data_IF_109182896048
#
_entry.id   IF_109182896048
#
_cell.length_a   1.000
_cell.length_b   1.000
_cell.length_c   1.000
_cell.angle_alpha   90.00
_cell.angle_beta   90.00
_cell.angle_gamma   90.00
#
_symmetry.space_group_name_H-M   'P 1'
#
loop_
_entity.id
_entity.type
_entity.pdbx_description
1 polymer ?
#
# COMPACT_ATOMS: atom_id res chain seq x y z
N UNK A 1 -20.13 6.49 9.63
CA UNK A 1 -20.37 6.19 8.72
C UNK A 1 -20.38 4.91 8.17
N UNK A 2 -21.28 4.50 8.53
CA UNK A 2 -21.13 2.38 8.28
C UNK A 2 -19.56 2.20 7.13
N UNK A 3 -18.61 1.46 7.51
CA UNK A 3 -17.67 1.24 6.90
C UNK A 3 -17.87 0.34 5.63
N UNK A 4 -17.88 0.38 4.27
CA UNK A 4 -18.61 -0.27 3.32
C UNK A 4 -17.44 -1.80 3.38
N UNK A 5 -17.97 -3.17 3.65
CA UNK A 5 -17.57 -3.98 3.60
C UNK A 5 -17.41 -4.83 2.72
N UNK A 6 -16.55 -5.60 2.03
CA UNK A 6 -15.80 -6.36 0.97
C UNK A 6 -16.97 -7.34 1.19
N UNK A 7 -17.66 -8.22 -0.14
CA UNK A 7 -18.40 -9.89 -0.17
C UNK A 7 -17.19 -10.87 -0.45
N UNK A 8 -15.75 -10.17 -0.85
CA UNK A 8 -15.07 -11.24 -0.36
C UNK A 8 -14.52 -12.35 0.75
N UNK A 9 -14.66 -13.33 0.45
CA UNK A 9 -14.40 -14.43 1.67
C UNK A 9 -12.49 -14.23 1.65
N UNK A 10 -12.36 -14.16 3.21
CA UNK A 10 -10.84 -14.61 2.76
C UNK A 10 -10.35 -15.71 1.93
N UNK A 11 -10.73 -16.78 1.65
CA UNK A 11 -10.35 -17.32 0.31
C UNK A 11 -9.95 -16.87 -0.78
N UNK A 12 -11.42 -16.43 -1.04
CA UNK A 12 -11.32 -15.65 -2.37
C UNK A 12 -10.56 -14.59 -2.26
N UNK A 13 -10.02 -13.44 -1.34
CA UNK A 13 -9.32 -12.45 -1.36
C UNK A 13 -8.16 -13.14 -1.51
N UNK A 14 -6.88 -14.02 -0.62
CA UNK A 14 -6.54 -14.77 -1.27
C UNK A 14 -5.74 -15.27 -2.50
N UNK A 15 -7.03 -15.80 -3.08
CA UNK A 15 -6.66 -16.27 -4.63
C UNK A 15 -6.82 -14.81 -4.84
N UNK A 16 -7.40 -13.69 -5.00
CA UNK A 16 -7.27 -12.67 -6.10
C UNK A 16 -6.14 -12.08 -5.83
N UNK A 17 -5.94 -12.02 -4.80
CA UNK A 17 -4.08 -11.37 -4.88
C UNK A 17 -3.13 -12.16 -4.52
N UNK A 18 -3.20 -13.91 -5.01
CA UNK A 18 -2.04 -14.43 -6.16
C UNK A 18 -1.93 -13.83 -7.11
N UNK A 19 -2.73 -13.95 -8.02
CA UNK A 19 -2.86 -13.22 -9.80
C UNK A 19 -1.74 -11.89 -9.45
N UNK A 20 -1.47 -11.16 -8.31
CA UNK A 20 -0.60 -9.59 -8.33
C UNK A 20 1.23 -10.74 -7.79
N UNK A 21 1.86 -9.07 -7.47
CA UNK A 21 2.56 -9.29 -6.71
C UNK A 21 2.50 -8.90 -5.27
N UNK A 22 3.19 -8.05 -4.65
CA UNK A 22 2.83 -7.57 -3.71
C UNK A 22 1.72 -6.26 -3.23
N UNK A 23 0.56 -6.50 -3.31
CA UNK A 23 -0.61 -5.65 -2.85
C UNK A 23 -1.61 -5.26 -2.19
N UNK A 24 -2.04 -4.37 -2.09
CA UNK A 24 -3.46 -3.85 -1.25
C UNK A 24 -4.31 -3.51 -2.39
N UNK A 25 -5.72 -4.25 -1.60
CA UNK A 25 -7.05 -4.26 -1.94
C UNK A 25 -7.38 -2.88 -1.59
N UNK A 26 -8.13 -2.00 -1.83
CA UNK A 26 -8.35 -0.62 -1.46
C UNK A 26 -9.94 -1.03 -1.95
N UNK A 27 -10.85 -0.97 -1.15
CA UNK A 27 -12.64 -1.05 -1.87
C UNK A 27 -12.82 0.13 -1.74
N UNK A 28 -13.03 0.65 -3.35
CA UNK A 28 -14.00 1.74 -3.88
C UNK A 28 -15.02 1.68 -3.99
N UNK A 29 -15.80 0.85 -4.83
CA UNK A 29 -17.24 0.87 -4.84
C UNK A 29 -17.74 -1.09 -4.98
N UNK A 30 -19.28 -0.78 -4.44
CA UNK A 30 -19.86 -1.86 -4.17
C UNK A 30 -20.89 -1.67 -4.80
N UNK A 31 -21.97 -2.26 -6.17
CA UNK A 31 -23.13 -1.87 -6.41
C UNK A 31 -24.32 -2.03 -5.82
N UNK A 32 -24.51 -2.54 -4.37
CA UNK A 32 -25.40 -2.88 -3.74
C UNK A 32 -25.44 -1.76 -2.34
N UNK A 33 -24.65 -1.02 -2.44
CA UNK A 33 -24.59 -0.41 -1.47
C UNK A 33 -24.08 1.36 -2.32
N UNK A 34 -24.15 1.07 -3.56
CA UNK A 34 -23.61 2.70 -3.96
C UNK A 34 -24.48 2.66 -5.34
N UNK A 35 -25.46 1.29 -5.72
CA UNK A 35 -26.58 1.57 -6.78
C UNK A 35 -25.63 1.16 -7.99
N UNK A 36 -26.49 0.24 -8.96
CA UNK A 36 -26.19 -0.53 -9.97
C UNK A 36 -25.84 0.23 -11.35
N UNK A 37 -25.96 2.01 -11.07
CA UNK A 37 -25.73 2.75 -12.04
C UNK A 37 -24.62 2.84 -12.31
N UNK A 38 -24.08 2.57 -13.91
CA UNK A 38 -22.74 3.54 -14.69
C UNK A 38 -22.38 4.52 -13.51
N UNK A 39 -23.06 5.84 -13.45
CA UNK A 39 -22.46 7.05 -12.62
C UNK A 39 -22.02 6.85 -11.58
N UNK A 40 -22.71 5.83 -11.00
CA UNK A 40 -22.35 5.62 -8.76
C UNK A 40 -21.01 5.58 -9.19
N UNK A 41 -20.78 3.97 -10.37
CA UNK A 41 -19.22 3.61 -10.41
C UNK A 41 -18.39 4.81 -10.61
N UNK A 42 -18.55 5.65 -11.91
CA UNK A 42 -17.73 6.84 -12.75
C UNK A 42 -17.26 7.34 -11.68
N UNK A 43 -18.47 8.14 -11.08
CA UNK A 43 -18.08 9.20 -9.27
C UNK A 43 -16.92 8.51 -8.31
N UNK A 44 -16.48 7.59 -8.21
CA UNK A 44 -16.06 6.96 -7.51
C UNK A 44 -14.60 5.72 -8.16
N UNK A 45 -14.73 5.65 -8.56
CA UNK A 45 -13.73 4.75 -9.38
C UNK A 45 -12.65 5.58 -10.55
N UNK A 46 -13.15 6.52 -11.21
CA UNK A 46 -12.61 7.45 -12.59
C UNK A 46 -11.30 8.13 -12.00
N UNK A 47 -9.96 7.63 -12.58
CA UNK A 47 -9.22 8.50 -11.86
C UNK A 47 -8.23 7.72 -10.90
N UNK A 48 -8.52 6.75 -10.15
CA UNK A 48 -8.51 5.72 -9.07
C UNK A 48 -7.26 4.74 -9.19
N UNK A 49 -6.76 4.55 -10.57
CA UNK A 49 -5.52 4.00 -11.05
C UNK A 49 -5.62 2.68 -10.49
N UNK A 50 -4.86 1.62 -10.76
CA UNK A 50 -4.75 0.38 -11.65
C UNK A 50 -5.70 -0.50 -10.17
N UNK A 51 -7.05 -0.37 -11.25
CA UNK A 51 -8.29 -1.67 -10.90
C UNK A 51 -8.27 -2.81 -11.12
N UNK A 52 -9.00 -3.11 -10.16
CA UNK A 52 -9.76 -4.73 -10.20
C UNK A 52 -11.11 -4.54 -9.79
N UNK A 53 -11.71 -5.27 -10.92
CA UNK A 53 -13.38 -5.29 -10.98
C UNK A 53 -13.43 -6.87 -10.57
N UNK A 54 -14.24 -7.04 -9.76
CA UNK A 54 -14.74 -8.21 -8.53
C UNK A 54 -16.37 -8.77 -8.69
N UNK A 55 -16.63 -9.33 -9.74
CA UNK A 55 -18.13 -9.96 -10.15
C UNK A 55 -18.80 -11.19 -9.47
N UNK A 56 -19.72 -11.53 -8.94
CA UNK A 56 -19.73 -12.54 -7.95
C UNK A 56 -21.27 -13.23 -8.64
N UNK A 57 -21.71 -14.44 -8.93
CA UNK A 57 -22.53 -14.65 -9.28
C UNK A 57 -23.16 -15.73 -8.55
N UNK A 58 -24.32 -16.62 -8.86
CA UNK A 58 -25.16 -17.60 -8.38
C UNK A 58 -24.48 -18.90 -8.77
N UNK A 59 -23.72 -19.09 -9.93
CA UNK A 59 -23.00 -20.48 -10.10
C UNK A 59 -21.65 -20.88 -9.32
N UNK A 60 -21.63 -19.69 -8.38
CA UNK A 60 -20.12 -19.70 -7.33
C UNK A 60 -19.08 -19.09 -7.82
N UNK A 61 -19.15 -18.23 -9.33
CA UNK A 61 -17.79 -17.86 -9.43
C UNK A 61 -17.82 -16.39 -9.37
N UNK A 62 -16.06 -16.14 -8.52
CA UNK A 62 -16.03 -14.60 -8.37
C UNK A 62 -15.17 -14.29 -9.83
N UNK A 63 -15.32 -13.82 -10.96
CA UNK A 63 -14.91 -13.42 -11.84
C UNK A 63 -14.19 -11.67 -12.05
N UNK A 64 -13.77 -11.39 -13.27
CA UNK A 64 -14.17 -10.23 -13.70
C UNK A 64 -12.74 -9.61 -14.27
N UNK A 65 -11.99 -8.58 -14.26
CA UNK A 65 -10.69 -8.18 -14.68
C UNK A 65 -9.71 -7.02 -13.65
N UNK A 66 -8.74 -7.08 -14.32
CA UNK A 66 -7.92 -5.82 -13.85
C UNK A 66 -7.28 -4.91 -15.03
N UNK A 67 -6.85 -3.86 -14.62
CA UNK A 67 -6.56 -2.81 -15.62
C UNK A 67 -5.74 -2.19 -14.80
N UNK A 68 -4.53 -1.44 -15.75
CA UNK A 68 -3.54 -0.51 -15.42
C UNK A 68 -3.75 0.52 -15.49
N UNK A 69 -4.59 0.91 -16.32
CA UNK A 69 -4.73 2.46 -16.67
C UNK A 69 -6.09 2.82 -15.88
N UNK A 70 -6.20 4.26 -15.75
CA UNK A 70 -7.37 5.24 -15.67
C UNK A 70 -8.61 4.70 -16.42
N UNK A 71 -9.84 4.95 -15.53
CA UNK A 71 -10.99 5.40 -16.37
C UNK A 71 -11.25 6.90 -16.40
N UNK A 72 -11.68 7.31 -17.15
CA UNK A 72 -11.54 9.21 -17.83
C UNK A 72 -12.73 9.23 -18.79
N UNK A 73 -13.75 8.11 -18.92
CA UNK A 73 -14.73 8.78 -19.77
C UNK A 73 -14.53 9.17 -21.63
N UNK A 74 -13.06 8.67 -21.70
CA UNK A 74 -12.50 9.44 -23.11
C UNK A 74 -13.77 9.08 -24.08
N UNK A 75 -14.33 8.17 -24.71
CA UNK A 75 -15.09 7.27 -25.11
C UNK A 75 -14.22 6.37 -26.13
N UNK A 76 -12.86 6.23 -25.98
CA UNK A 76 -11.51 5.65 -26.85
C UNK A 76 -11.16 4.34 -26.12
N UNK A 77 -11.14 3.35 -26.91
CA UNK A 77 -10.49 1.79 -26.52
C UNK A 77 -9.39 2.26 -25.93
N UNK A 78 -8.68 2.07 -24.83
CA UNK A 78 -7.59 1.65 -24.42
C UNK A 78 -6.85 0.63 -24.79
N UNK A 79 -5.71 0.74 -24.89
CA UNK A 79 -4.57 -0.74 -25.48
C UNK A 79 -3.78 -0.37 -23.38
N UNK A 80 -3.96 -1.79 -23.14
CA UNK A 80 -3.22 -1.94 -21.67
C UNK A 80 -2.80 -3.37 -21.78
N UNK A 81 -1.64 -3.31 -21.74
CA UNK A 81 -0.74 -4.65 -21.81
C UNK A 81 -0.48 -5.43 -20.80
N UNK A 82 -1.23 -4.44 -19.34
CA UNK A 82 -1.12 -5.61 -18.39
C UNK A 82 -2.29 -5.67 -17.78
N UNK A 83 -3.24 -5.40 -18.80
CA UNK A 83 -5.03 -6.18 -18.32
C UNK A 83 -5.18 -7.72 -18.76
N UNK A 84 -6.14 -8.28 -17.60
CA UNK A 84 -6.13 -9.38 -17.55
C UNK A 84 -7.51 -9.64 -17.22
N UNK A 85 -7.92 -10.57 -17.48
CA UNK A 85 -9.11 -10.96 -17.24
C UNK A 85 -9.25 -12.82 -16.28
N UNK A 86 -9.87 -12.79 -14.99
CA UNK A 86 -9.42 -14.17 -14.21
C UNK A 86 -11.10 -14.67 -13.51
N UNK A 87 -10.82 -15.70 -13.11
CA UNK A 87 -11.88 -16.53 -12.52
C UNK A 87 -11.54 -16.68 -11.64
N UNK A 88 -12.29 -16.83 -10.09
CA UNK A 88 -12.18 -17.78 -9.06
C UNK A 88 -13.07 -18.84 -8.67
N UNK A 89 -13.08 -20.57 -8.21
CA UNK A 89 -14.31 -20.88 -8.28
C UNK A 89 -13.93 -22.00 -6.94
N UNK A 90 -14.68 -22.61 -6.44
CA UNK A 90 -14.74 -23.62 -5.43
C UNK A 90 -13.80 -24.96 -5.78
N UNK A 91 -13.98 -24.98 -7.36
CA UNK A 91 -13.59 -26.43 -8.07
C UNK A 91 -12.34 -26.17 -8.83
N UNK A 92 -11.60 -24.99 -8.64
CA UNK A 92 -10.51 -24.55 -8.92
C UNK A 92 -9.58 -24.51 -7.59
N UNK A 93 -8.19 -25.16 -7.71
CA UNK A 93 -7.22 -24.42 -6.07
C UNK A 93 -6.50 -23.06 -7.02
N UNK A 94 -6.25 -22.97 -8.33
CA UNK A 94 -5.31 -21.86 -8.67
C UNK A 94 -6.70 -20.69 -9.55
N UNK A 95 -6.73 -19.97 -9.54
CA UNK A 95 -7.55 -18.57 -10.07
C UNK A 95 -6.84 -18.97 -11.40
N UNK A 96 -8.51 -18.94 -13.02
CA UNK A 96 -8.30 -18.49 -14.00
C UNK A 96 -7.67 -17.31 -14.29
N UNK A 97 -6.39 -17.50 -15.25
CA UNK A 97 -6.03 -16.01 -15.97
C UNK A 97 -6.08 -16.27 -17.20
N UNK A 98 -6.66 -14.83 -17.80
CA UNK A 98 -6.80 -15.07 -19.17
C UNK A 98 -5.90 -13.34 -19.83
N UNK A 99 -5.16 -13.48 -20.10
CA UNK A 99 -4.45 -12.38 -20.87
C UNK A 99 -4.80 -11.85 -22.11
N UNK A 100 -4.81 -10.42 -22.55
CA UNK A 100 -5.43 -10.07 -23.58
C UNK A 100 -4.26 -10.71 -24.76
N UNK A 101 -4.93 -10.71 -25.91
CA UNK A 101 -4.51 -11.13 -26.86
C UNK A 101 -3.62 -10.15 -27.43
N UNK A 102 -1.66 -10.23 -27.70
CA UNK A 102 -1.65 -9.05 -28.84
C UNK A 102 -1.84 -8.21 -28.94
N UNK A 103 -1.72 -6.42 -29.17
CA UNK A 103 -2.45 -5.34 -29.52
C UNK A 103 -4.17 -5.32 -30.00
N UNK A 104 -4.55 -5.88 -28.66
CA UNK A 104 -6.05 -5.53 -28.42
C UNK A 104 -5.73 -4.65 -27.29
N UNK A 105 -6.86 -3.72 -27.25
CA UNK A 105 -7.50 -2.75 -26.16
C UNK A 105 -7.91 -4.07 -25.23
N UNK A 106 -7.72 -2.89 -23.81
CA UNK A 106 -8.05 -3.95 -22.37
C UNK A 106 -9.35 -3.48 -22.31
N UNK A 107 -10.14 -1.99 -22.49
CA UNK A 107 -11.25 -1.70 -21.90
C UNK A 107 -11.62 -0.61 -22.79
N UNK A 108 -12.83 -0.18 -23.03
CA UNK A 108 -13.62 0.95 -24.09
C UNK A 108 -13.47 1.24 -23.03
N UNK A 109 -12.94 3.20 -22.83
CA UNK A 109 -13.33 4.03 -21.85
C UNK A 109 -14.14 5.20 -22.40
N UNK A 110 -15.47 4.81 -21.84
CA UNK A 110 -16.78 4.79 -22.36
C UNK A 110 -17.67 5.43 -21.56
N UNK A 111 -19.05 6.77 -21.80
CA UNK A 111 -19.73 7.08 -20.61
C UNK A 111 -20.42 5.91 -19.80
N UNK A 112 -20.55 4.49 -20.42
CA UNK A 112 -21.44 3.19 -20.58
C UNK A 112 -20.38 1.97 -20.01
N UNK A 113 -20.23 2.02 -19.42
CA UNK A 113 -19.89 0.78 -18.53
C UNK A 113 -18.17 0.45 -18.05
N UNK A 114 -18.77 0.06 -16.70
CA UNK A 114 -17.64 -0.64 -15.85
C UNK A 114 -17.26 -2.02 -17.20
N UNK A 115 -16.12 -2.12 -17.68
CA UNK A 115 -15.83 -3.03 -18.70
C UNK A 115 -14.25 -3.41 -18.47
N UNK A 116 -13.96 -4.70 -18.89
CA UNK A 116 -12.87 -4.65 -19.36
C UNK A 116 -12.72 -6.01 -20.91
N UNK A 117 -12.59 -5.41 -21.88
CA UNK A 117 -12.79 -6.30 -22.84
C UNK A 117 -13.63 -6.15 -23.41
N UNK A 118 -14.18 -7.87 -23.45
CA UNK A 118 -15.53 -8.12 -24.05
C UNK A 118 -16.45 -8.35 -23.05
N UNK A 119 -16.01 -8.28 -21.24
CA UNK A 119 -17.08 -7.99 -20.39
C UNK A 119 -17.41 -6.60 -19.68
N UNK A 120 -18.59 -6.92 -20.19
CA UNK A 120 -19.13 -5.44 -19.79
C UNK A 120 -20.34 -5.29 -18.83
N UNK A 121 -19.85 -5.37 -17.19
CA UNK A 121 -20.46 -5.19 -16.10
C UNK A 121 -21.41 -4.29 -16.01
N UNK A 122 -22.47 -4.45 -15.25
CA UNK A 122 -23.66 -4.01 -15.01
C UNK A 122 -24.64 -3.23 -15.73
N UNK A 123 -24.72 -4.14 -17.09
CA UNK A 123 -25.77 -3.75 -18.11
C UNK A 123 -26.56 -3.47 -17.92
N UNK A 124 -27.08 -1.74 -18.94
CA UNK A 124 -28.23 -1.23 -18.92
C UNK A 124 -28.65 -1.38 -17.30
N UNK A 125 -27.41 -0.60 -16.68
CA UNK A 125 -27.51 -0.42 -15.45
C UNK A 125 -28.25 -1.51 -14.30
N UNK A 126 -28.07 -2.96 -14.66
CA UNK A 126 -29.08 -3.57 -13.59
C UNK A 126 -27.58 -4.79 -13.35
N UNK A 127 -28.16 -5.61 -12.87
CA UNK A 127 -26.95 -6.24 -12.01
C UNK A 127 -26.60 -7.79 -12.92
N UNK A 128 -26.01 -7.56 -14.36
CA UNK A 128 -25.86 -8.27 -15.49
C UNK A 128 -24.53 -7.97 -15.99
N UNK A 129 -23.99 -8.87 -16.61
CA UNK A 129 -22.97 -9.11 -17.74
C UNK A 129 -23.36 -8.88 -18.83
N UNK A 130 -22.59 -8.38 -20.17
CA UNK A 130 -22.88 -8.28 -21.23
C UNK A 130 -21.54 -9.19 -22.17
N UNK A 131 -21.10 -10.19 -22.74
CA UNK A 131 -20.46 -10.34 -23.26
C UNK A 131 -20.52 -9.49 -24.86
N UNK A 132 -19.89 -8.84 -25.31
CA UNK A 132 -19.82 -8.26 -26.34
C UNK A 132 -18.76 -8.53 -27.14
N UNK A 133 -19.03 -9.11 -28.68
CA UNK A 133 -18.38 -9.22 -29.93
C UNK A 133 -16.71 -8.65 -29.72
N UNK A 134 -15.97 -9.58 -29.62
CA UNK A 134 -14.65 -9.22 -29.29
C UNK A 134 -13.47 -10.01 -29.56
N UNK A 135 -12.17 -9.81 -29.92
CA UNK A 135 -10.87 -10.88 -30.01
C UNK A 135 -10.19 -10.13 -28.90
N UNK A 136 -10.46 -9.52 -27.70
CA UNK A 136 -9.67 -9.00 -27.16
C UNK A 136 -9.09 -10.22 -26.12
N UNK A 137 -9.81 -11.35 -25.21
CA UNK A 137 -9.79 -12.13 -24.57
C UNK A 137 -10.36 -13.53 -25.22
N UNK A 138 -9.65 -14.73 -25.15
CA UNK A 138 -10.28 -15.58 -25.60
C UNK A 138 -9.96 -16.42 -24.22
N UNK A 139 -12.14 -16.93 -24.06
CA UNK A 139 -11.77 -17.91 -22.52
C UNK A 139 -13.52 -18.75 -23.38
N UNK A 140 -13.55 -20.01 -22.28
CA UNK A 140 -14.69 -20.45 -22.41
C UNK A 140 -15.97 -20.29 -21.24
N UNK A 141 -16.98 -19.88 -21.77
CA UNK A 141 -17.85 -19.31 -20.74
C UNK A 141 -18.02 -19.81 -19.72
N UNK A 142 -18.48 -21.39 -19.59
CA UNK A 142 -18.70 -22.24 -18.78
C UNK A 142 -17.30 -22.22 -17.35
N UNK A 143 -15.84 -22.09 -17.74
CA UNK A 143 -14.63 -22.03 -17.03
C UNK A 143 -14.67 -20.57 -16.42
N UNK A 144 -14.78 -19.45 -17.16
CA UNK A 144 -14.88 -17.59 -16.38
C UNK A 144 -16.01 -17.62 -15.53
N UNK A 145 -17.69 -17.93 -15.99
CA UNK A 145 -18.63 -17.49 -15.56
C UNK A 145 -19.38 -18.90 -15.14
N UNK A 146 -19.49 -20.16 -15.42
CA UNK A 146 -20.29 -20.77 -15.13
C UNK A 146 -21.65 -20.87 -16.02
N UNK A 147 -21.10 -20.12 -17.51
CA UNK A 147 -22.46 -19.68 -18.06
C UNK A 147 -23.98 -18.87 -17.51
N UNK A 148 -23.01 -18.11 -16.22
CA UNK A 148 -24.57 -17.49 -15.46
C UNK A 148 -23.84 -16.44 -15.81
N UNK A 149 -24.45 -15.22 -16.13
CA UNK A 149 -24.20 -13.73 -16.21
C UNK A 149 -24.82 -12.81 -15.45
N UNK A 150 -25.66 -13.52 -14.31
CA UNK A 150 -26.46 -12.79 -13.69
C UNK A 150 -26.09 -12.28 -11.83
N UNK A 151 -25.77 -11.24 -12.33
CA UNK A 151 -24.84 -10.76 -10.38
C UNK A 151 -25.71 -11.10 -9.34
N UNK A 152 -24.96 -11.00 -8.65
CA UNK A 152 -25.17 -11.18 -6.85
C UNK A 152 -24.99 -9.85 -6.46
N UNK A 153 -23.51 -9.19 -6.86
CA UNK A 153 -22.85 -8.63 -6.45
C UNK A 153 -21.61 -8.14 -7.38
N UNK A 154 -21.43 -7.00 -7.81
CA UNK A 154 -20.09 -6.16 -8.15
C UNK A 154 -19.25 -4.97 -7.32
N UNK A 155 -18.38 -5.61 -7.19
CA UNK A 155 -17.50 -4.24 -6.49
C UNK A 155 -15.91 -4.14 -7.48
N UNK A 156 -15.33 -2.38 -7.28
CA UNK A 156 -14.77 -2.21 -7.43
C UNK A 156 -13.11 -2.12 -6.85
N UNK A 157 -11.84 -2.21 -6.79
CA UNK A 157 -11.06 -2.35 -6.13
C UNK A 157 -9.77 -1.39 -6.44
N UNK A 158 -9.47 -0.28 -6.04
CA UNK A 158 -8.16 0.11 -6.16
C UNK A 158 -6.77 -1.12 -5.90
N UNK A 159 -5.73 -0.96 -6.73
CA UNK A 159 -4.95 -1.87 -6.35
C UNK A 159 -3.65 -1.39 -6.01
N UNK A 160 -2.98 -1.07 -5.27
CA UNK A 160 -2.06 -0.28 -4.62
C UNK A 160 -0.91 -1.19 -4.79
N UNK A 161 -0.03 -0.94 -5.40
CA UNK A 161 1.15 -1.48 -5.30
C UNK A 161 2.30 -1.02 -3.88
N UNK A 162 2.60 -2.33 -3.39
CA UNK A 162 3.35 -2.29 -1.99
C UNK A 162 4.53 -2.62 -2.07
N UNK A 163 4.83 -2.15 -3.70
CA UNK A 163 6.45 -2.23 -3.60
C UNK A 163 7.42 -1.61 -2.50
N UNK A 164 8.79 -1.96 -1.94
CA UNK A 164 9.45 -1.90 -0.71
C UNK A 164 8.58 -2.15 0.61
N UNK A 165 7.45 -2.32 0.38
CA UNK A 165 6.89 -3.41 2.32
C UNK A 165 7.32 -4.62 2.30
N UNK A 166 7.64 -5.49 3.10
CA UNK A 166 7.92 -6.36 3.63
C UNK A 166 6.42 -6.96 3.31
N UNK A 167 5.99 -8.47 2.88
CA UNK A 167 5.17 -9.27 3.11
C UNK A 167 4.99 -10.07 4.46
N UNK A 168 5.82 -9.97 5.25
CA UNK A 168 5.43 -9.96 6.94
C UNK A 168 6.16 -9.21 7.76
N UNK A 169 5.46 -8.82 8.25
CA UNK A 169 6.43 -7.99 9.25
C UNK A 169 8.52 -8.12 9.63
N UNK A 170 9.16 -7.29 9.41
CA UNK A 170 10.24 -7.55 10.03
C UNK A 170 10.30 -8.61 11.50
N UNK A 171 9.80 -8.31 12.35
CA UNK A 171 9.53 -8.40 13.54
C UNK A 171 8.22 -8.82 13.80
N UNK A 172 7.48 -10.04 14.31
CA UNK A 172 6.39 -10.19 14.65
C UNK A 172 5.98 -9.96 15.81
N UNK A 173 5.49 -8.07 16.44
CA UNK A 173 5.19 -7.98 17.55
C UNK A 173 3.80 -8.34 17.76
N UNK A 174 3.20 -9.09 19.30
CA UNK A 174 1.99 -9.25 19.39
C UNK A 174 1.73 -7.53 20.41
N UNK A 175 1.30 -6.77 19.58
CA UNK A 175 0.27 -5.81 20.20
C UNK A 175 -0.82 -5.75 20.91
N UNK A 176 -1.64 -6.86 20.80
CA UNK A 176 -2.80 -7.11 21.20
C UNK A 176 -2.51 -7.22 22.81
N UNK A 177 -1.18 -8.23 22.88
CA UNK A 177 -1.62 -8.00 24.59
C UNK A 177 -0.84 -7.16 25.45
N UNK A 178 -1.86 -6.87 26.95
CA UNK A 178 -1.91 -6.20 27.44
C UNK A 178 -0.62 -5.70 28.04
N UNK A 179 -0.12 -4.90 28.16
CA UNK A 179 0.96 -3.77 28.08
C UNK A 179 2.31 -4.35 27.56
N UNK A 180 2.28 -4.92 26.54
CA UNK A 180 4.00 -5.27 25.38
C UNK A 180 4.74 -3.78 25.17
N UNK A 181 3.21 -2.90 24.79
CA UNK A 181 3.93 -1.32 24.58
C UNK A 181 4.73 -0.96 25.63
N UNK A 182 3.89 -1.07 26.99
CA UNK A 182 4.48 -0.35 28.85
C UNK A 182 5.88 -0.97 28.89
N UNK A 183 5.67 -2.91 28.40
CA UNK A 183 7.28 -3.62 29.06
C UNK A 183 8.53 -2.98 27.95
N UNK A 184 8.06 -3.01 26.52
CA UNK A 184 8.91 -2.25 25.87
C UNK A 184 9.86 -0.98 26.31
N UNK A 185 8.56 -0.14 26.42
CA UNK A 185 9.03 1.51 26.94
C UNK A 185 9.78 1.29 28.21
N UNK A 186 9.69 0.23 29.52
CA UNK A 186 10.10 0.10 30.40
C UNK A 186 11.43 -0.16 30.48
N UNK A 187 11.29 -1.22 29.72
CA UNK A 187 12.74 -1.91 29.15
C UNK A 187 13.89 -0.73 28.75
N UNK A 188 13.49 0.33 28.01
CA UNK A 188 13.91 1.18 27.16
C UNK A 188 14.94 2.04 28.22
N UNK A 189 13.73 2.48 29.09
CA UNK A 189 13.73 3.47 30.26
C UNK A 189 14.61 2.94 31.09
N UNK A 190 15.38 1.67 31.52
CA UNK A 190 15.82 1.37 32.27
C UNK A 190 17.58 0.42 31.88
N UNK A 191 17.06 0.11 30.43
CA UNK A 191 18.49 -0.11 29.95
C UNK A 191 19.83 0.33 30.42
N UNK A 192 20.79 -0.57 30.58
CA UNK A 192 22.33 -0.40 31.36
C UNK A 192 22.99 -1.15 29.51
N UNK A 193 23.74 -0.27 29.98
CA UNK A 193 25.23 -1.13 28.64
C UNK A 193 25.92 -2.28 29.50
N UNK A 194 26.46 -3.34 29.12
CA UNK A 194 26.27 -4.70 29.50
C UNK A 194 28.13 -4.16 29.54
N UNK A 195 28.87 -3.22 28.88
CA UNK A 195 30.12 -2.61 29.28
C UNK A 195 30.24 -1.91 30.06
N UNK A 196 30.53 -1.77 31.26
CA UNK A 196 30.42 -0.62 32.24
C UNK A 196 31.22 0.86 32.26
N UNK A 197 32.33 0.28 31.23
CA UNK A 197 32.90 1.53 30.76
C UNK A 197 32.10 2.17 29.64
N UNK A 198 31.13 2.21 28.77
CA UNK A 198 30.28 2.75 28.04
C UNK A 198 29.19 3.40 28.72
N UNK A 199 29.34 4.98 29.14
CA UNK A 199 28.22 6.29 29.62
C UNK A 199 27.03 5.90 29.22
N UNK A 200 26.96 5.98 27.59
CA UNK A 200 25.61 5.68 27.19
C UNK A 200 25.71 5.40 25.61
N UNK A 201 24.97 4.36 25.35
CA UNK A 201 24.72 4.37 23.92
C UNK A 201 24.29 5.82 22.70
N UNK A 202 24.95 5.50 21.49
CA UNK A 202 24.17 6.61 20.40
C UNK A 202 23.79 5.92 19.45
N UNK A 203 22.71 6.21 18.96
CA UNK A 203 22.26 5.57 17.75
C UNK A 203 22.14 6.88 17.31
N UNK A 204 22.78 6.38 15.63
CA UNK A 204 23.33 7.39 14.52
C UNK A 204 22.22 6.56 13.42
N UNK A 205 21.36 7.48 13.02
CA UNK A 205 20.33 7.74 12.16
C UNK A 205 21.04 7.67 10.78
N UNK A 206 21.21 7.17 9.79
CA UNK A 206 22.04 7.18 8.25
C UNK A 206 20.48 7.01 7.36
N UNK A 207 20.62 7.18 6.06
CA UNK A 207 20.08 7.54 5.01
C UNK A 207 19.89 8.63 4.30
N UNK A 208 18.97 8.55 2.80
CA UNK A 208 19.01 9.38 2.06
C UNK A 208 18.25 10.53 2.59
N UNK A 209 18.15 11.72 1.79
CA UNK A 209 17.62 12.76 1.71
C UNK A 209 15.82 12.13 2.47
N UNK A 210 14.96 12.74 2.66
CA UNK A 210 13.56 12.43 2.65
C UNK A 210 13.30 10.59 3.19
N UNK A 211 14.18 10.05 3.77
CA UNK A 211 13.96 8.94 4.30
C UNK A 211 12.95 9.31 5.82
N UNK A 212 13.23 10.15 6.19
CA UNK A 212 12.33 10.86 7.27
C UNK A 212 13.15 10.69 8.89
N UNK A 213 14.42 10.39 8.56
CA UNK A 213 15.43 10.68 9.91
C UNK A 213 15.01 11.37 10.84
N UNK A 214 14.81 12.68 10.88
CA UNK A 214 14.34 13.48 11.90
C UNK A 214 13.01 13.10 11.94
N UNK A 215 11.95 13.05 11.67
CA UNK A 215 10.53 12.79 11.65
C UNK A 215 10.68 11.26 12.41
N UNK A 216 11.47 10.49 12.39
CA UNK A 216 11.87 9.28 13.52
C UNK A 216 12.25 9.37 14.35
N UNK A 217 13.02 10.40 14.87
CA UNK A 217 13.12 11.02 16.20
C UNK A 217 12.03 11.68 16.83
N UNK A 218 11.24 12.79 16.17
CA UNK A 218 10.13 13.51 16.88
C UNK A 218 8.65 12.37 16.79
N UNK A 219 9.26 11.33 16.13
CA UNK A 219 7.97 9.97 16.60
C UNK A 219 8.75 9.42 17.58
N UNK A 220 9.77 9.15 18.32
CA UNK A 220 10.16 8.37 19.25
C UNK A 220 10.04 9.40 20.24
N UNK A 221 10.19 10.61 20.09
CA UNK A 221 10.63 11.63 21.41
C UNK A 221 8.96 11.62 21.92
N UNK A 222 7.94 11.99 20.82
CA UNK A 222 6.44 11.94 20.95
C UNK A 222 5.85 11.18 22.06
N UNK A 223 6.35 9.42 21.37
CA UNK A 223 5.86 8.35 22.15
C UNK A 223 6.45 8.60 23.50
N UNK A 224 7.64 8.98 24.05
CA UNK A 224 8.18 8.77 25.35
C UNK A 224 7.42 10.00 26.32
N UNK A 225 7.47 11.01 25.90
CA UNK A 225 7.01 12.50 26.04
C UNK A 225 5.15 12.17 26.60
N UNK A 226 4.28 11.28 25.30
CA UNK A 226 2.74 10.95 25.69
C UNK A 226 2.37 12.36 25.15
N UNK A 227 3.20 12.70 23.96
CA UNK A 227 2.84 13.98 23.39
C UNK A 227 3.53 14.73 22.16
N UNK A 228 3.16 15.06 20.88
CA UNK A 228 3.35 15.13 19.68
C UNK A 228 4.36 16.54 19.78
N UNK A 229 5.55 16.26 19.55
CA UNK A 229 6.79 17.17 19.22
C UNK A 229 7.27 17.31 18.33
N UNK A 230 8.04 18.72 17.79
CA UNK A 230 8.71 18.76 16.56
C UNK A 230 9.83 19.50 16.90
N UNK A 231 10.89 18.62 17.67
CA UNK A 231 12.29 18.90 17.97
C UNK A 231 13.51 18.91 16.74
N UNK A 232 13.23 17.85 16.00
CA UNK A 232 14.10 17.91 15.18
C UNK A 232 13.07 18.67 13.50
N UNK A 233 14.21 19.19 12.67
CA UNK A 233 13.16 20.17 11.63
C UNK A 233 12.98 19.07 10.49
N UNK A 234 11.57 18.89 10.33
CA UNK A 234 10.73 18.22 9.22
C UNK A 234 10.21 18.55 7.99
N UNK A 235 10.65 18.46 6.88
CA UNK A 235 9.20 18.76 5.68
C UNK A 235 10.25 17.53 4.38
N UNK A 236 9.64 18.14 3.50
CA UNK A 236 9.78 17.64 2.10
C UNK A 236 10.47 18.57 1.23
N UNK A 237 11.75 18.81 1.12
CA UNK A 237 12.50 19.48 0.57
C UNK A 237 13.86 19.14 -0.25
N UNK A 238 13.85 19.91 -1.34
CA UNK A 238 14.88 18.55 -2.66
C UNK A 238 16.22 18.93 -2.11
N UNK A 239 16.58 19.29 -0.76
CA UNK A 239 17.72 19.20 -0.46
C UNK A 239 17.31 19.01 1.10
N UNK A 240 18.71 18.23 1.49
CA UNK A 240 18.48 18.23 2.88
C UNK A 240 18.18 18.96 4.11
N UNK A 241 16.96 18.88 4.85
CA UNK A 241 16.61 20.21 5.93
C UNK A 241 17.25 20.08 7.00
N UNK A 242 17.66 18.75 7.43
CA UNK A 242 18.90 18.91 8.16
C UNK A 242 20.20 19.48 7.81
N UNK A 243 20.96 20.21 7.93
CA UNK A 243 22.20 20.41 7.63
C UNK A 243 23.31 20.53 8.59
N UNK A 244 23.27 19.94 9.50
CA UNK A 244 24.27 19.52 10.47
C UNK A 244 24.19 18.48 11.48
N UNK A 245 24.80 17.34 11.63
CA UNK A 245 24.60 16.34 12.96
C UNK A 245 23.98 16.82 14.09
N UNK A 246 23.15 16.00 15.22
CA UNK A 246 22.19 16.98 16.12
C UNK A 246 22.36 15.52 16.95
N UNK A 247 22.81 15.83 18.16
CA UNK A 247 22.37 14.52 18.95
C UNK A 247 21.46 14.88 19.95
N UNK A 248 20.50 14.13 20.14
CA UNK A 248 18.96 14.18 21.17
C UNK A 248 19.01 13.24 21.93
N UNK A 249 18.86 14.19 23.01
CA UNK A 249 18.32 13.37 24.45
C UNK A 249 17.01 13.06 24.75
N UNK A 250 16.40 12.53 24.57
CA UNK A 250 14.96 12.06 24.79
C UNK A 250 14.47 12.08 26.49
N UNK A 251 13.59 12.70 26.81
CA UNK A 251 12.92 13.15 28.26
C UNK A 251 11.94 12.54 28.29
N UNK A 252 11.76 11.21 28.95
CA UNK A 252 10.44 10.37 28.96
C UNK A 252 9.13 11.41 29.93
N UNK A 253 9.56 12.11 30.70
CA UNK A 253 8.42 13.16 31.64
C UNK A 253 9.51 14.71 31.76
N UNK A 254 8.42 15.44 31.54
CA UNK A 254 9.31 17.12 32.13
C UNK A 254 9.64 17.00 33.67
N UNK A 255 11.15 17.40 33.43
CA UNK A 255 12.00 17.04 34.67
C UNK A 255 12.29 15.99 34.79
N UNK A 256 12.08 15.11 33.94
CA UNK A 256 12.23 13.68 34.24
C UNK A 256 13.80 13.04 33.69
N UNK A 257 14.54 11.99 33.88
CA UNK A 257 16.02 11.59 33.71
C UNK A 257 15.64 11.27 32.57
N UNK A 258 16.82 11.54 31.10
CA UNK A 258 16.79 11.02 30.38
C UNK A 258 16.89 9.65 30.42
N UNK A 259 16.26 9.23 28.90
CA UNK A 259 16.79 7.89 28.38
C UNK A 259 18.24 7.80 28.14
N UNK A 260 18.84 6.69 28.67
CA UNK A 260 19.72 5.80 28.78
C UNK A 260 20.35 5.46 27.39
N UNK A 261 19.92 6.41 26.37
CA UNK A 261 20.27 6.33 24.94
C UNK A 261 20.23 7.51 24.34
N UNK A 262 21.02 8.13 23.04
CA UNK A 262 20.64 9.25 22.70
C UNK A 262 20.91 8.84 21.04
N UNK A 263 20.05 9.74 20.76
CA UNK A 263 19.58 9.39 18.93
C UNK A 263 20.72 10.72 18.33
N UNK A 264 21.24 10.72 17.68
CA UNK A 264 21.93 11.10 16.24
C UNK A 264 21.31 11.15 14.82
N UNK A 265 20.76 12.54 14.97
CA UNK A 265 19.90 12.68 13.54
C UNK A 265 21.57 13.40 12.34
N UNK A 266 21.31 12.67 11.38
CA UNK A 266 22.72 13.35 10.20
C UNK A 266 21.90 13.79 9.28
N UNK A 267 22.60 14.75 8.74
CA UNK A 267 22.11 15.01 7.06
C UNK A 267 21.70 13.72 5.75
N UNK A 268 21.05 14.33 4.71
CA UNK A 268 20.66 13.07 3.73
C UNK A 268 21.90 12.79 3.40
N UNK A 269 22.18 11.60 3.14
CA UNK A 269 22.97 11.23 2.00
C UNK A 269 22.71 11.71 0.62
N UNK A 270 23.64 12.29 -0.12
CA UNK A 270 23.11 13.36 -1.22
C UNK A 270 24.81 12.78 -1.96
N UNK A 271 24.44 12.18 -3.66
CA UNK A 271 25.32 12.02 -4.56
C UNK A 271 26.12 13.51 -5.33
N UNK A 272 26.87 14.26 -4.73
CA UNK A 272 27.83 15.01 -4.69
C UNK A 272 29.14 15.63 -4.20
N UNK A 273 29.77 15.61 -4.30
CA UNK A 273 31.17 16.94 -3.66
C UNK A 273 30.06 17.93 -3.33
N UNK A 274 30.34 17.80 -1.62
CA UNK A 274 30.04 19.19 -0.46
C UNK A 274 28.97 18.88 -0.26
N UNK A 275 27.54 18.16 -1.02
CA UNK A 275 26.60 18.16 -0.55
C UNK A 275 26.42 17.19 0.20
N UNK A 276 25.37 17.29 1.38
CA UNK A 276 25.77 15.80 2.37
C UNK A 276 26.33 15.22 3.49
N UNK A 277 25.92 14.06 4.05
CA UNK A 277 26.71 13.42 4.62
C UNK A 277 27.71 12.38 4.21
N UNK A 278 29.25 12.39 3.71
CA UNK A 278 30.25 11.32 3.24
C UNK A 278 30.49 10.36 3.98
N UNK A 279 30.73 9.09 3.47
CA UNK A 279 31.72 8.07 4.46
C UNK A 279 32.51 8.49 5.18
N UNK A 280 33.38 8.89 4.87
CA UNK A 280 34.61 9.84 5.60
C UNK A 280 33.61 10.48 7.09
N UNK A 281 33.23 10.80 7.11
CA UNK A 281 32.18 11.67 7.93
C UNK A 281 31.50 11.01 9.13
N UNK A 282 30.84 9.73 8.26
CA UNK A 282 30.09 8.31 9.13
C UNK A 282 31.33 8.12 9.78
N UNK A 283 32.82 7.63 9.52
CA UNK A 283 33.66 6.65 9.96
C UNK A 283 34.38 7.83 11.22
N UNK A 284 34.28 9.39 11.06
CA UNK A 284 34.54 10.08 11.83
C UNK A 284 33.68 10.15 12.83
N UNK A 285 32.47 9.96 12.84
CA UNK A 285 31.28 10.06 13.76
C UNK A 285 31.00 8.60 14.90
N UNK A 286 31.74 7.68 13.97
CA UNK A 286 31.57 6.71 14.50
C UNK A 286 32.51 6.43 15.16
N UNK A 287 33.98 7.24 15.03
CA UNK A 287 35.17 7.53 15.83
C UNK A 287 35.14 8.68 17.12
N UNK A 288 34.27 8.77 17.22
CA UNK A 288 33.34 9.57 18.32
C UNK A 288 34.19 11.27 18.10
N UNK A 289 34.92 11.30 16.75
CA UNK A 289 35.30 13.01 16.22
C UNK A 289 34.09 13.30 15.36
N UNK A 290 32.90 14.12 15.83
CA UNK A 290 32.20 14.86 14.65
C UNK A 290 32.90 15.58 14.47
N UNK A 291 33.50 15.51 13.75
CA UNK A 291 33.58 16.88 12.04
C UNK A 291 32.59 16.95 11.42
N UNK A 292 31.78 18.41 11.76
CA UNK A 292 30.31 19.27 11.08
C UNK A 292 30.60 19.85 10.11
#
# INVERSE_FOLDING_TARGET
MSVVKSSLSVEQEKKLLSLFGHVRLHLLYKASVHGYMNLAFHSRCDGQGPTILVAYNKAGFVYGGYISKDYAQTGQAINDDKAFLYSITDQREKPLRVSSTDGQNGFTDGFYGLNVGVLWFLNNNTATVEIVAGNSYTFEAEEMHGNDLQLTECEVYRVEDLEGLLETPWRKIDWEGYGTKDRLMDYIKNYKPEVKSVVQPRVLLVGPVGAGKSSFFNSINSVFKGHVTGQANTGSVGTSLTTQFRTYSIKAEQGGKALPLVLCDTMGLEEGPSAGLDTDDITSILKGHPVL
#
